data_IF_913894353829
#
_entry.id   IF_913894353829
#
_cell.length_a   1.000
_cell.length_b   1.000
_cell.length_c   1.000
_cell.angle_alpha   90.00
_cell.angle_beta   90.00
_cell.angle_gamma   90.00
#
_symmetry.space_group_name_H-M   'P 1'
#
loop_
_entity.id
_entity.type
_entity.pdbx_description
1 polymer ?
#
# COMPACT_ATOMS: atom_id res chain seq x y z
N UNK A 1 -11.47 8.61 -33.43
CA UNK A 1 -11.05 8.84 -32.04
C UNK A 1 -9.93 8.01 -31.27
N UNK A 2 -8.42 7.95 -31.19
CA UNK A 2 -7.89 7.00 -30.95
C UNK A 2 -8.05 7.52 -29.10
N UNK A 3 -8.36 6.21 -28.52
CA UNK A 3 -8.50 6.10 -27.17
C UNK A 3 -6.91 6.19 -26.54
N UNK A 4 -5.97 6.98 -25.94
CA UNK A 4 -4.84 7.02 -25.43
C UNK A 4 -4.87 6.18 -24.25
N UNK A 5 -4.59 4.91 -24.23
CA UNK A 5 -4.93 3.66 -23.13
C UNK A 5 -3.26 4.33 -22.57
N UNK A 6 -3.69 5.21 -21.25
CA UNK A 6 -2.82 5.55 -20.27
C UNK A 6 -2.19 3.70 -20.16
N UNK A 7 -1.21 3.51 -20.16
CA UNK A 7 -0.84 2.57 -19.84
C UNK A 7 0.28 1.84 -18.84
N UNK A 8 -0.51 2.25 -17.69
CA UNK A 8 -0.10 1.57 -16.06
C UNK A 8 0.68 0.94 -16.13
N UNK A 9 2.59 0.96 -15.39
CA UNK A 9 2.52 -0.23 -15.36
C UNK A 9 3.34 0.03 -13.74
N UNK A 10 4.33 -0.83 -12.77
CA UNK A 10 4.73 -0.91 -12.21
C UNK A 10 6.29 0.35 -12.02
N UNK A 11 5.74 0.95 -10.81
CA UNK A 11 6.28 1.99 -10.37
C UNK A 11 5.30 3.35 -10.78
N UNK A 12 4.42 3.22 -11.78
CA UNK A 12 3.48 4.66 -11.60
C UNK A 12 2.65 4.64 -10.26
N UNK A 13 2.15 5.95 -10.30
CA UNK A 13 1.78 6.65 -9.50
C UNK A 13 0.21 6.64 -9.79
N UNK A 14 -1.24 6.02 -8.94
CA UNK A 14 -2.18 6.66 -9.04
C UNK A 14 -2.60 6.85 -7.55
N UNK A 15 -4.04 8.04 -7.70
CA UNK A 15 -4.48 8.33 -6.73
C UNK A 15 -5.49 7.73 -6.34
N UNK A 16 -5.94 7.54 -5.08
CA UNK A 16 -7.25 6.74 -5.00
C UNK A 16 -7.82 7.22 -3.27
N UNK A 17 -9.02 7.59 -3.61
CA UNK A 17 -9.37 8.15 -2.39
C UNK A 17 -8.79 9.50 -1.85
N UNK A 18 -8.06 10.05 -2.12
CA UNK A 18 -6.91 10.84 -1.40
C UNK A 18 -5.67 10.19 -1.55
N UNK A 19 -5.27 9.11 -1.20
CA UNK A 19 -4.19 8.65 -1.31
C UNK A 19 -3.17 8.43 -2.48
N UNK A 20 -2.32 8.72 -2.51
CA UNK A 20 -1.27 8.21 -3.66
C UNK A 20 -0.71 7.19 -3.48
N UNK A 21 -0.35 6.13 -4.37
CA UNK A 21 -0.42 4.86 -4.29
C UNK A 21 0.72 4.48 -5.20
N UNK A 22 1.57 3.81 -5.05
CA UNK A 22 2.57 2.86 -5.97
C UNK A 22 1.73 1.98 -6.72
N UNK A 23 1.67 1.73 -8.05
CA UNK A 23 1.46 0.40 -8.29
C UNK A 23 2.76 -0.40 -8.37
N UNK A 24 2.84 -1.46 -7.45
CA UNK A 24 3.84 -2.56 -7.70
C UNK A 24 3.45 -3.95 -8.22
N UNK A 25 2.04 -4.58 -8.59
CA UNK A 25 2.32 -5.17 -9.69
C UNK A 25 1.05 -4.96 -10.56
N UNK A 26 0.59 -5.68 -11.94
CA UNK A 26 -0.34 -4.73 -12.99
C UNK A 26 -0.54 -6.71 -13.27
N UNK A 27 -1.77 -7.27 -13.04
CA UNK A 27 -2.24 -8.47 -13.39
C UNK A 27 -3.32 -7.99 -14.53
N UNK A 28 -3.30 -9.22 -15.43
CA UNK A 28 -4.85 -8.75 -16.29
C UNK A 28 -5.81 -8.06 -15.67
N UNK A 29 -6.72 -8.27 -14.21
CA UNK A 29 -8.07 -8.19 -14.26
C UNK A 29 -7.75 -7.02 -12.92
N UNK A 30 -6.46 -6.93 -12.22
CA UNK A 30 -6.09 -6.33 -10.50
C UNK A 30 -4.91 -5.61 -10.74
N UNK A 31 -4.82 -4.81 -10.26
CA UNK A 31 -3.39 -4.14 -9.81
C UNK A 31 -3.36 -3.91 -8.66
N UNK A 32 -1.99 -4.53 -7.88
CA UNK A 32 -1.24 -4.47 -6.37
C UNK A 32 -0.90 -3.06 -6.47
N UNK A 33 -1.06 -1.83 -5.27
CA UNK A 33 -0.97 -0.79 -4.83
C UNK A 33 -0.21 -0.62 -3.56
N UNK A 34 0.76 0.07 -3.34
CA UNK A 34 1.09 0.68 -1.92
C UNK A 34 1.36 1.80 -1.88
N UNK A 35 0.35 2.44 -0.75
CA UNK A 35 0.11 3.86 -0.18
C UNK A 35 1.82 4.77 -0.72
N UNK A 36 1.61 5.38 -1.29
CA UNK A 36 3.57 6.08 -1.24
C UNK A 36 4.00 6.81 -0.26
N UNK A 37 2.83 7.12 0.91
CA UNK A 37 3.41 7.59 2.24
C UNK A 37 3.03 7.14 3.12
N UNK A 38 3.48 6.84 4.26
CA UNK A 38 3.23 6.55 6.03
C UNK A 38 1.56 7.26 5.35
N UNK A 39 0.19 6.79 6.17
CA UNK A 39 -0.99 7.66 6.47
C UNK A 39 -1.39 8.13 7.98
N UNK A 40 0.21 7.58 8.47
CA UNK A 40 0.23 8.21 9.75
C UNK A 40 0.96 7.30 10.72
N UNK A 41 0.95 7.46 12.43
CA UNK A 41 2.29 6.63 13.14
C UNK A 41 0.84 6.04 13.51
N UNK A 42 0.77 4.53 13.87
CA UNK A 42 -0.26 3.81 14.94
C UNK A 42 1.09 2.07 15.32
N UNK A 43 0.09 1.74 16.58
CA UNK A 43 0.49 0.31 17.54
C UNK A 43 0.11 -0.22 15.86
N UNK A 44 0.72 -1.61 16.15
CA UNK A 44 0.22 -2.69 15.15
C UNK A 44 -0.76 -3.44 16.03
N UNK A 45 -0.38 -3.35 17.34
CA UNK A 45 -1.83 -3.86 17.75
C UNK A 45 -1.61 -3.24 19.51
N UNK A 46 -2.68 -3.01 19.85
CA UNK A 46 -2.27 -1.80 21.41
C UNK A 46 -2.23 -3.18 21.98
N UNK A 47 -3.29 -4.73 22.16
CA UNK A 47 -2.97 -5.57 22.96
C UNK A 47 -1.41 -6.49 22.46
N UNK A 48 -0.62 -5.93 22.04
CA UNK A 48 0.65 -6.41 21.68
C UNK A 48 0.70 -7.44 20.88
N UNK A 49 0.07 -7.82 19.99
CA UNK A 49 0.01 -9.36 19.18
C UNK A 49 0.53 -8.88 18.08
N UNK A 50 1.11 -9.88 17.47
CA UNK A 50 1.87 -9.92 15.85
C UNK A 50 0.83 -10.43 15.42
N UNK A 51 -0.15 -10.89 15.64
CA UNK A 51 -1.35 -11.80 14.83
C UNK A 51 -1.85 -10.78 14.21
N UNK A 52 -1.76 -10.11 12.85
CA UNK A 52 -2.33 -9.67 12.13
C UNK A 52 -3.95 -8.86 11.96
N UNK A 53 -4.25 -10.11 11.67
CA UNK A 53 -5.67 -9.99 11.29
C UNK A 53 -6.50 -9.73 12.85
N UNK A 54 -6.04 -10.29 14.10
CA UNK A 54 -5.95 -10.63 15.37
C UNK A 54 -5.95 -8.73 15.61
N UNK A 55 -5.18 -7.90 15.25
CA UNK A 55 -4.27 -7.11 15.63
C UNK A 55 -5.38 -5.20 15.13
N UNK A 56 -5.19 -4.55 16.03
CA UNK A 56 -6.22 -3.86 16.13
C UNK A 56 -6.00 -2.61 14.92
N UNK A 57 -4.33 -2.51 14.21
CA UNK A 57 -4.23 -1.90 12.89
C UNK A 57 -5.16 -2.55 11.89
N UNK A 58 -5.17 -3.80 11.94
CA UNK A 58 -5.76 -4.54 10.57
C UNK A 58 -7.39 -4.10 10.76
N UNK A 59 -7.78 -4.24 12.17
CA UNK A 59 -9.15 -3.96 12.10
C UNK A 59 -9.79 -2.48 11.95
N UNK A 60 -8.75 -1.74 11.86
CA UNK A 60 -8.67 0.08 11.79
C UNK A 60 -8.35 0.13 10.08
N UNK A 61 -7.56 -0.84 9.42
CA UNK A 61 -7.24 -0.60 7.96
C UNK A 61 -9.12 -1.42 7.26
N UNK A 62 -9.55 -1.95 7.29
CA UNK A 62 -10.29 -2.92 6.95
C UNK A 62 -12.00 -2.23 7.37
N UNK A 63 -11.86 -1.42 8.44
CA UNK A 63 -13.28 -0.60 8.66
C UNK A 63 -12.91 1.04 8.59
N UNK A 64 -12.33 1.68 9.56
CA UNK A 64 -12.76 3.18 9.42
C UNK A 64 -11.67 3.73 8.05
N UNK A 65 -10.61 3.21 7.68
CA UNK A 65 -9.82 3.70 6.63
C UNK A 65 -10.55 3.37 5.43
N UNK A 66 -11.33 2.15 5.08
CA UNK A 66 -12.35 2.34 4.10
C UNK A 66 -13.31 2.99 4.17
N UNK A 67 -14.03 3.41 4.96
CA UNK A 67 -14.99 4.53 5.22
C UNK A 67 -14.48 6.01 5.23
N UNK A 68 -13.44 5.95 5.33
CA UNK A 68 -12.46 7.32 5.08
C UNK A 68 -11.89 7.61 3.60
N UNK A 69 -11.69 6.37 2.84
CA UNK A 69 -11.35 6.22 0.98
C UNK A 69 -12.48 6.67 0.91
N UNK A 70 -13.69 5.93 1.00
CA UNK A 70 -15.07 5.90 0.79
C UNK A 70 -15.71 7.83 0.26
N UNK A 71 -15.07 8.21 1.61
CA UNK A 71 -15.77 9.74 2.37
C UNK A 71 -14.88 10.55 0.96
N UNK A 72 -13.48 10.05 0.71
CA UNK A 72 -12.65 10.80 -0.41
C UNK A 72 -13.29 10.54 -1.75
N UNK A 73 -14.01 10.04 -2.01
CA UNK A 73 -14.81 9.71 -3.08
C UNK A 73 -14.20 8.33 -4.10
N UNK A 74 -13.46 7.45 -3.19
CA UNK A 74 -13.51 6.16 -3.88
C UNK A 74 -14.20 5.44 -4.03
N UNK A 75 -14.04 4.57 -5.36
CA UNK A 75 -15.25 3.07 -5.34
C UNK A 75 -14.54 2.55 -4.49
N UNK A 76 -14.93 1.95 -3.54
CA UNK A 76 -14.63 1.01 -2.18
C UNK A 76 -14.80 -0.65 -2.78
N UNK A 77 -15.92 -0.64 -3.54
CA UNK A 77 -16.35 -2.20 -4.57
C UNK A 77 -15.34 -2.47 -5.48
N UNK A 78 -14.11 -1.67 -5.93
CA UNK A 78 -13.37 -2.39 -6.88
C UNK A 78 -11.73 -2.65 -6.17
N UNK A 79 -11.70 -2.84 -4.55
CA UNK A 79 -10.95 -3.46 -3.69
C UNK A 79 -11.25 -4.98 -3.80
N UNK A 80 -10.43 -5.33 -4.00
CA UNK A 80 -10.49 -6.95 -3.95
C UNK A 80 -9.98 -8.05 -2.71
N UNK A 81 -10.91 -8.39 -2.35
CA UNK A 81 -10.54 -9.30 -0.91
C UNK A 81 -9.56 -10.47 -1.09
N UNK A 82 -8.22 -9.82 -0.66
CA UNK A 82 -6.79 -10.70 -1.22
C UNK A 82 -6.36 -11.28 0.03
N UNK A 83 -6.06 -13.11 -0.06
CA UNK A 83 -5.37 -14.00 0.57
C UNK A 83 -3.91 -13.43 0.67
N UNK A 84 -3.13 -13.41 2.25
CA UNK A 84 -2.24 -12.98 2.35
C UNK A 84 -1.45 -14.21 3.30
N UNK A 85 -0.30 -14.77 2.99
CA UNK A 85 0.51 -16.09 3.84
C UNK A 85 1.11 -15.15 4.94
N UNK A 86 0.59 -15.40 6.10
CA UNK A 86 1.15 -15.18 7.47
C UNK A 86 2.25 -15.76 8.32
N UNK A 87 2.76 -16.57 7.41
CA UNK A 87 3.68 -17.47 8.00
C UNK A 87 4.78 -16.05 8.58
N UNK A 88 5.04 -16.55 9.51
CA UNK A 88 7.13 -15.65 10.29
C UNK A 88 7.83 -15.50 9.36
N UNK A 89 8.87 -14.78 9.77
CA UNK A 89 10.29 -14.72 9.55
C UNK A 89 10.83 -15.94 9.69
N UNK A 90 10.40 -16.33 10.15
CA UNK A 90 11.22 -17.63 10.84
C UNK A 90 10.77 -19.26 10.15
N UNK A 91 9.53 -18.68 9.95
CA UNK A 91 8.77 -19.72 9.00
C UNK A 91 8.06 -20.84 9.51
N UNK A 92 7.45 -20.12 10.33
CA UNK A 92 5.88 -20.95 11.07
C UNK A 92 4.94 -20.33 10.75
N UNK A 93 3.88 -21.13 10.70
CA UNK A 93 2.84 -21.31 10.01
C UNK A 93 1.29 -21.47 11.15
N UNK A 94 2.08 -20.40 12.30
CA UNK A 94 0.65 -21.13 13.33
C UNK A 94 -0.22 -19.62 12.89
N UNK A 95 -0.29 -18.86 12.20
CA UNK A 95 -1.05 -17.92 12.11
C UNK A 95 -1.67 -17.88 10.18
N UNK A 96 -1.63 -19.39 10.01
CA UNK A 96 -1.78 -19.16 8.58
C UNK A 96 -1.73 -18.46 7.83
N UNK A 97 -3.37 -18.50 6.99
CA UNK A 97 -3.42 -17.51 6.19
C UNK A 97 -4.92 -15.87 6.38
N UNK A 98 -4.85 -15.05 5.77
CA UNK A 98 -5.91 -14.03 6.09
C UNK A 98 -6.54 -13.51 5.03
N UNK A 99 -7.27 -13.18 4.62
CA UNK A 99 -8.24 -12.46 3.61
C UNK A 99 -8.56 -11.56 3.90
N UNK A 100 -7.69 -9.95 3.54
CA UNK A 100 -8.25 -8.71 3.88
C UNK A 100 -8.57 -7.95 2.40
N UNK A 101 -9.56 -6.81 2.86
CA UNK A 101 -9.58 -6.11 1.59
C UNK A 101 -8.03 -4.83 1.21
N UNK A 102 -7.79 -4.13 2.76
CA UNK A 102 -6.72 -3.79 2.84
C UNK A 102 -5.67 -4.26 3.70
N UNK A 103 -4.05 -4.59 3.81
CA UNK A 103 -3.36 -5.30 4.48
C UNK A 103 -2.00 -4.17 4.55
N UNK A 104 -1.46 -4.61 4.66
CA UNK A 104 0.36 -4.74 5.01
C UNK A 104 1.10 -5.37 4.45
N UNK A 105 2.15 -5.01 3.54
CA UNK A 105 2.93 -5.79 2.88
C UNK A 105 3.82 -7.16 4.06
N UNK A 106 3.60 -8.44 3.15
CA UNK A 106 5.10 -9.24 4.10
C UNK A 106 5.85 -8.88 3.93
N UNK A 107 7.06 -9.62 4.55
CA UNK A 107 8.39 -9.63 4.40
C UNK A 107 8.52 -9.92 2.83
N UNK A 108 8.18 -10.85 2.23
CA UNK A 108 7.99 -11.74 1.74
C UNK A 108 7.74 -10.81 0.07
N UNK A 109 6.69 -9.81 0.05
CA UNK A 109 6.13 -9.04 -0.71
C UNK A 109 7.11 -8.08 -0.89
N UNK A 110 7.61 -7.31 0.49
CA UNK A 110 8.57 -6.28 0.51
C UNK A 110 9.72 -6.90 -0.43
N UNK A 111 10.19 -7.74 -0.36
CA UNK A 111 11.13 -8.18 -0.89
C UNK A 111 10.82 -8.17 -2.49
N UNK A 112 10.27 -8.77 -2.79
CA UNK A 112 10.24 -8.97 -4.60
C UNK A 112 9.89 -7.47 -4.59
N UNK A 113 8.68 -6.91 -4.49
CA UNK A 113 8.89 -5.17 -4.90
C UNK A 113 10.07 -4.45 -4.56
N UNK A 114 10.93 -4.33 -3.66
CA UNK A 114 12.00 -3.89 -3.23
C UNK A 114 12.58 -2.64 -3.91
N UNK A 115 12.64 -3.38 -5.14
CA UNK A 115 13.30 -1.77 -6.03
C UNK A 115 12.64 -0.91 -6.49
N UNK A 116 11.12 -1.04 -6.24
CA UNK A 116 10.09 0.45 -6.68
C UNK A 116 9.60 0.59 -6.09
N UNK A 117 9.63 0.49 -4.60
CA UNK A 117 9.48 0.58 -3.03
C UNK A 117 10.44 1.73 -2.68
N UNK A 118 10.06 3.36 -2.78
CA UNK A 118 11.16 4.19 -2.07
C UNK A 118 11.11 4.21 -0.75
N UNK A 119 12.49 4.22 -0.16
CA UNK A 119 12.36 4.27 1.68
C UNK A 119 11.89 5.83 1.53
N UNK A 120 11.30 5.51 2.56
CA UNK A 120 10.86 6.74 3.98
C UNK A 120 11.87 6.99 4.73
N UNK A 121 11.31 8.33 5.26
CA UNK A 121 12.37 8.81 6.19
C UNK A 121 11.89 8.02 7.75
N UNK A 122 10.81 7.80 7.81
CA UNK A 122 9.85 7.13 8.83
C UNK A 122 10.14 5.38 8.60
N UNK A 123 9.94 4.60 9.98
CA UNK A 123 10.39 3.01 9.80
C UNK A 123 8.67 2.64 9.71
N UNK A 124 7.74 2.02 9.00
CA UNK A 124 6.73 1.23 8.89
C UNK A 124 6.66 -0.23 8.88
N UNK A 125 5.45 -0.41 9.44
CA UNK A 125 5.12 -1.96 9.71
C UNK A 125 4.55 -2.69 8.71
N UNK A 126 5.36 -3.94 8.47
CA UNK A 126 5.09 -5.25 7.15
C UNK A 126 3.77 -6.33 8.56
N UNK A 127 3.01 -6.49 7.96
CA UNK A 127 2.20 -7.79 8.14
C UNK A 127 2.59 -9.13 8.81
N UNK A 128 4.18 -9.80 8.42
CA UNK A 128 5.12 -10.68 8.86
C UNK A 128 5.01 -10.26 10.50
N UNK A 129 4.62 -11.32 11.47
CA UNK A 129 5.56 -11.61 12.67
C UNK A 129 6.87 -12.24 12.70
N UNK A 130 7.52 -11.22 13.29
CA UNK A 130 9.38 -12.06 13.78
C UNK A 130 8.85 -13.59 13.91
N UNK A 131 8.36 -13.61 15.07
CA UNK A 131 8.33 -15.52 15.31
C UNK A 131 6.60 -15.23 15.37
N UNK A 132 6.20 -16.70 16.32
CA UNK A 132 4.69 -16.72 16.68
C UNK A 132 5.07 -17.53 18.23
N UNK A 133 3.68 -17.00 18.71
CA UNK A 133 3.40 -17.65 20.16
C UNK A 133 4.07 -18.85 20.20
N UNK A 134 3.88 -19.81 19.66
CA UNK A 134 4.80 -21.15 19.84
C UNK A 134 6.19 -20.89 20.02
N UNK A 135 6.75 -20.20 19.47
CA UNK A 135 8.02 -19.85 19.85
C UNK A 135 8.48 -18.73 20.60
N UNK A 136 7.71 -18.09 21.47
CA UNK A 136 7.70 -17.20 22.28
C UNK A 136 7.71 -15.70 22.04
N UNK A 137 7.36 -15.60 20.60
CA UNK A 137 7.41 -14.31 20.10
C UNK A 137 6.19 -13.76 19.72
N UNK A 138 5.02 -13.89 20.74
CA UNK A 138 3.65 -13.45 20.11
C UNK A 138 3.90 -11.88 19.74
N UNK A 139 4.32 -11.21 20.19
CA UNK A 139 4.44 -9.53 20.24
C UNK A 139 5.85 -8.88 19.34
N UNK A 140 6.34 -9.15 18.31
CA UNK A 140 7.24 -8.66 18.07
C UNK A 140 7.14 -9.14 15.99
N UNK A 141 6.65 -7.82 15.69
CA UNK A 141 5.73 -7.52 14.40
C UNK A 141 7.18 -7.00 13.10
N UNK A 142 7.82 -7.30 12.12
CA UNK A 142 8.64 -7.00 11.46
C UNK A 142 8.09 -5.71 10.62
N UNK A 143 9.02 -4.53 10.69
CA UNK A 143 9.15 -3.32 10.14
C UNK A 143 10.32 -3.09 8.68
N UNK A 144 9.76 -2.04 8.14
CA UNK A 144 11.17 -2.04 7.43
C UNK A 144 12.01 -0.21 8.06
N UNK A 145 13.13 0.08 8.20
CA UNK A 145 13.89 0.90 9.02
C UNK A 145 14.15 2.08 7.17
N UNK A 146 14.19 3.45 7.27
CA UNK A 146 14.71 4.16 6.50
C UNK A 146 15.60 4.30 5.41
N UNK A 147 16.49 3.04 5.64
CA UNK A 147 17.46 2.54 4.79
C UNK A 147 17.00 1.64 3.88
N UNK A 148 15.50 0.82 4.14
CA UNK A 148 14.97 -0.24 3.52
C UNK A 148 15.42 -1.36 4.33
N UNK A 149 16.36 -1.53 5.78
CA UNK A 149 16.29 -2.89 5.90
C UNK A 149 15.44 -3.33 6.82
N UNK A 150 15.14 -4.64 7.24
CA UNK A 150 14.28 -5.21 8.15
C UNK A 150 14.36 -5.08 9.16
N UNK A 151 13.32 -4.63 10.33
CA UNK A 151 13.98 -4.81 11.93
C UNK A 151 12.69 -5.62 12.41
N UNK A 152 12.79 -5.68 13.67
CA UNK A 152 11.03 -5.78 14.64
C UNK A 152 10.85 -5.46 15.77
N UNK A 153 9.80 -5.13 15.97
CA UNK A 153 9.45 -4.41 17.10
C UNK A 153 8.14 -4.71 18.16
N UNK A 154 7.91 -4.73 19.28
CA UNK A 154 7.02 -4.75 19.74
C UNK A 154 5.46 -4.21 19.23
N UNK A 155 4.71 -4.78 18.91
CA UNK A 155 3.34 -4.43 18.58
C UNK A 155 2.74 -3.31 18.92
N UNK A 156 2.37 -3.28 20.10
CA UNK A 156 1.66 -1.75 20.77
C UNK A 156 3.07 -0.64 20.48
N UNK A 157 3.96 -0.22 19.57
CA UNK A 157 4.47 0.43 19.40
C UNK A 157 3.74 1.57 18.37
N UNK A 158 3.89 2.74 19.31
CA UNK A 158 2.83 3.82 18.53
C UNK A 158 3.73 4.22 17.65
N UNK A 159 5.04 4.40 17.10
CA UNK A 159 5.92 5.53 16.29
C UNK A 159 6.38 4.83 15.13
N UNK A 160 5.36 3.36 14.91
CA UNK A 160 5.98 2.94 13.42
C UNK A 160 4.96 3.82 12.54
N UNK A 161 5.17 4.00 11.15
CA UNK A 161 4.20 4.49 9.89
C UNK A 161 3.40 3.23 9.31
N UNK A 162 2.21 3.57 8.88
CA UNK A 162 1.16 2.37 8.73
C UNK A 162 1.53 2.61 6.71
N UNK A 163 1.45 1.95 6.06
CA UNK A 163 1.66 1.81 4.79
C UNK A 163 0.57 0.74 4.25
N UNK A 164 -0.78 1.33 4.07
CA UNK A 164 -1.59 0.17 3.46
C UNK A 164 -1.28 -0.04 2.39
N UNK A 165 -1.57 -1.13 1.57
CA UNK A 165 -1.64 -2.04 0.53
C UNK A 165 -3.13 -2.74 -0.01
N UNK A 166 -3.11 -2.92 -1.19
CA UNK A 166 -4.52 -3.08 -1.45
C UNK A 166 -4.29 -3.82 -3.33
N UNK A 167 -5.64 -4.87 -3.63
CA UNK A 167 -5.12 -5.19 -4.82
C UNK A 167 -6.86 -4.09 -5.14
N UNK A 168 -6.80 -3.37 -6.14
CA UNK A 168 -7.88 -2.64 -7.01
C UNK A 168 -8.44 -3.25 -8.54
N UNK A 169 -9.61 -4.17 -8.65
CA UNK A 169 -9.71 -3.98 -9.94
C UNK A 169 -9.18 -3.26 -11.17
N UNK A 170 -8.50 -3.82 -12.33
CA UNK A 170 -7.83 -2.54 -13.52
C UNK A 170 -9.05 -1.96 -14.30
N UNK A 171 -10.33 -2.50 -13.95
CA UNK A 171 -11.38 -1.45 -14.41
C UNK A 171 -11.50 -0.21 -14.02
N UNK A 172 -10.94 -0.28 -12.57
CA UNK A 172 -11.11 1.04 -11.99
C UNK A 172 -10.25 2.43 -12.82
N UNK A 173 -8.88 1.92 -13.57
CA UNK A 173 -8.32 2.74 -14.08
C UNK A 173 -9.32 3.67 -15.54
N UNK A 174 -10.03 3.60 -16.19
CA UNK A 174 -10.94 3.90 -16.90
C UNK A 174 -11.32 4.86 -16.26
N UNK A 175 -11.90 5.18 -14.59
CA UNK A 175 -12.46 5.96 -13.90
C UNK A 175 -11.65 7.27 -13.39
N UNK A 176 -9.99 6.62 -12.91
CA UNK A 176 -8.75 7.25 -12.39
C UNK A 176 -8.38 8.25 -13.28
N UNK A 177 -8.17 7.62 -14.51
CA UNK A 177 -7.76 8.66 -15.64
C UNK A 177 -8.54 9.77 -16.26
N UNK A 178 -8.50 10.85 -15.85
CA UNK A 178 -9.55 12.10 -16.15
C UNK A 178 -9.45 11.81 -18.18
N UNK A 179 -11.00 11.90 -17.86
CA UNK A 179 -11.18 12.15 -19.88
C UNK A 179 -10.57 13.27 -20.32
N UNK A 180 -9.52 13.07 -20.94
CA UNK A 180 -9.23 14.22 -22.04
C UNK A 180 -10.10 15.32 -22.81
N UNK A 181 -11.48 14.50 -22.30
CA UNK A 181 -12.54 15.09 -22.68
C UNK A 181 -13.25 16.51 -21.85
N UNK A 182 -13.07 16.57 -20.56
CA UNK A 182 -13.03 17.20 -19.48
C UNK A 182 -11.76 18.46 -19.51
N UNK A 183 -11.34 18.57 -20.09
CA UNK A 183 -10.21 19.53 -20.42
C UNK A 183 -10.00 19.84 -21.62
N UNK A 184 -10.25 21.18 -21.58
CA UNK A 184 -9.80 21.79 -22.86
C UNK A 184 -8.66 21.82 -23.37
N UNK A 185 -7.98 22.29 -24.91
CA UNK A 185 -7.29 22.07 -25.54
C UNK A 185 -5.98 23.02 -24.88
N UNK A 186 -6.62 24.34 -24.55
CA UNK A 186 -6.12 25.09 -23.76
C UNK A 186 -5.19 24.80 -22.32
N UNK A 187 -5.66 23.89 -21.74
CA UNK A 187 -5.61 23.29 -20.41
C UNK A 187 -4.86 22.12 -20.23
N UNK A 188 -4.80 21.42 -21.34
CA UNK A 188 -3.88 20.38 -21.77
C UNK A 188 -2.26 20.90 -22.15
N UNK A 189 -2.49 21.98 -23.09
CA UNK A 189 -1.62 22.64 -23.95
C UNK A 189 -0.80 23.98 -22.63
N UNK A 190 -1.33 23.94 -21.15
CA UNK A 190 -0.42 24.33 -20.16
C UNK A 190 0.07 23.26 -19.29
N UNK A 191 -0.65 22.64 -19.06
CA UNK A 191 -0.14 21.35 -18.41
C UNK A 191 1.13 20.82 -19.02
N UNK A 192 1.28 20.73 -20.49
CA UNK A 192 2.59 20.32 -21.90
C UNK A 192 3.08 21.28 -21.58
N UNK A 193 3.13 22.32 -21.47
CA UNK A 193 4.22 23.44 -21.31
C UNK A 193 4.93 23.20 -19.61
N UNK A 194 4.25 23.54 -19.04
CA UNK A 194 4.37 23.36 -17.37
C UNK A 194 5.92 21.73 -17.42
N UNK A 195 5.06 20.81 -17.71
CA UNK A 195 5.99 19.77 -17.76
C UNK A 195 7.24 19.93 -18.05
N UNK A 196 7.00 20.36 -19.21
CA UNK A 196 8.71 20.67 -20.45
C UNK A 196 9.37 21.49 -19.72
N UNK A 197 9.06 22.56 -18.93
CA UNK A 197 9.40 23.91 -18.13
C UNK A 197 10.49 22.82 -16.93
N UNK A 198 9.87 21.94 -16.54
CA UNK A 198 9.94 21.51 -15.30
C UNK A 198 11.62 20.65 -15.55
N UNK A 199 11.17 19.68 -16.76
CA UNK A 199 12.27 19.06 -17.04
C UNK A 199 13.44 19.67 -17.87
N UNK A 200 13.60 21.11 -17.97
CA UNK A 200 14.74 21.63 -18.30
C UNK A 200 15.68 22.15 -17.19
N UNK A 201 15.24 22.46 -16.12
CA UNK A 201 15.75 23.07 -15.00
C UNK A 201 16.62 21.99 -13.64
N UNK A 202 16.60 20.61 -14.52
CA UNK A 202 17.35 19.90 -13.81
C UNK A 202 18.07 18.79 -14.79
N UNK A 203 18.71 19.62 -15.76
CA UNK A 203 19.91 19.04 -16.35
C UNK A 203 21.10 20.18 -16.09
#
# INVERSE_FOLDING_TARGET
MTKTNIKIAPSSVISYGGLDCIVLDVEQDKILVLAKESIGNMPFDEGNSNNFPKGTLCKYLNGEFIKTLKANGADTSALIPTTIDLTSDDGLKDYGETTQKIFLLTCDMYRKYRSIIPNLDDWWWLATAYSTESNGYASLARYVYSDGSLGSRRAYSGHLGVRPAFYLKSSILESLSPSLSEFTTEELLKEVLRRNAESTETE
#
